data_IF_674515348061
#
_entry.id   IF_674515348061
#
_cell.length_a   1.000
_cell.length_b   1.000
_cell.length_c   1.000
_cell.angle_alpha   90.00
_cell.angle_beta   90.00
_cell.angle_gamma   90.00
#
_symmetry.space_group_name_H-M   'P 1'
#
loop_
_entity.id
_entity.type
_entity.pdbx_description
1 polymer ?
#
# COMPACT_ATOMS: atom_id res chain seq x y z
N UNK A 1 -25.02 -62.74 73.87
CA UNK A 1 -24.75 -61.69 74.00
C UNK A 1 -23.29 -61.29 73.72
N UNK A 2 -23.04 -60.15 72.61
CA UNK A 2 -21.74 -59.65 72.24
C UNK A 2 -20.90 -60.65 71.51
N UNK A 3 -20.43 -60.85 70.57
CA UNK A 3 -18.76 -61.33 70.92
C UNK A 3 -18.21 -60.27 69.41
N UNK A 4 -16.85 -59.94 69.99
CA UNK A 4 -16.03 -58.72 69.23
C UNK A 4 -15.20 -59.74 68.60
N UNK A 5 -15.19 -59.34 66.94
CA UNK A 5 -14.20 -59.98 66.64
C UNK A 5 -13.02 -59.02 65.53
N UNK A 6 -12.15 -59.01 65.88
CA UNK A 6 -11.08 -58.15 65.65
C UNK A 6 -10.48 -59.25 64.05
N UNK A 7 -10.33 -58.35 62.71
CA UNK A 7 -9.68 -59.02 61.08
C UNK A 7 -9.35 -58.18 60.36
N UNK A 8 -7.79 -59.01 60.67
CA UNK A 8 -6.76 -58.34 59.43
C UNK A 8 -7.29 -58.02 58.42
N UNK A 9 -7.26 -57.38 57.14
CA UNK A 9 -7.23 -57.59 55.97
C UNK A 9 -5.72 -56.91 55.18
N UNK A 10 -5.12 -57.91 54.73
CA UNK A 10 -3.63 -58.01 53.95
C UNK A 10 -4.04 -57.90 52.01
N UNK A 11 -3.43 -56.41 51.59
CA UNK A 11 -3.41 -56.19 50.28
C UNK A 11 -2.72 -57.55 49.19
N UNK A 12 -3.56 -57.24 48.16
CA UNK A 12 -2.87 -57.68 46.75
C UNK A 12 -2.96 -57.36 45.61
N UNK A 13 -2.28 -56.52 44.39
CA UNK A 13 -2.70 -55.27 43.57
C UNK A 13 -3.22 -55.76 42.23
N UNK A 14 -4.29 -54.91 41.81
CA UNK A 14 -4.74 -55.34 40.60
C UNK A 14 -4.31 -54.20 39.50
N UNK A 15 -3.23 -54.62 39.07
CA UNK A 15 -3.04 -53.61 37.72
C UNK A 15 -3.80 -53.38 36.95
N UNK A 16 -3.93 -51.82 36.66
CA UNK A 16 -4.46 -50.89 36.03
C UNK A 16 -3.30 -50.21 34.87
N UNK A 17 -3.85 -50.73 33.55
CA UNK A 17 -3.12 -50.04 32.75
C UNK A 17 -3.09 -48.24 32.09
N UNK A 18 -2.15 -47.50 32.31
CA UNK A 18 -2.73 -46.17 31.94
C UNK A 18 -1.74 -45.60 30.55
N UNK A 19 -2.04 -45.74 29.69
CA UNK A 19 -1.79 -45.29 28.85
C UNK A 19 -1.20 -43.95 28.67
N UNK A 20 0.59 -43.93 28.71
CA UNK A 20 0.94 -42.88 28.94
C UNK A 20 1.04 -41.80 27.33
N UNK A 21 0.40 -40.52 27.70
CA UNK A 21 0.81 -39.73 26.50
C UNK A 21 2.05 -39.10 26.61
N UNK A 22 2.82 -39.51 25.69
CA UNK A 22 4.37 -39.05 25.66
C UNK A 22 3.80 -37.48 24.97
N UNK A 23 3.53 -36.71 25.57
CA UNK A 23 4.12 -35.09 25.52
C UNK A 23 5.44 -34.65 25.29
N UNK A 24 5.74 -34.80 23.46
CA UNK A 24 7.10 -34.06 23.60
C UNK A 24 7.10 -32.43 23.78
N UNK A 25 7.58 -32.24 24.90
CA UNK A 25 7.64 -30.90 25.22
C UNK A 25 8.30 -30.04 23.90
N UNK A 26 7.70 -28.97 23.18
CA UNK A 26 8.14 -28.63 22.43
C UNK A 26 8.85 -27.15 22.45
N UNK A 27 10.04 -26.89 22.70
CA UNK A 27 10.81 -25.78 23.10
C UNK A 27 10.13 -24.57 22.40
N UNK A 28 9.46 -23.80 23.83
CA UNK A 28 8.80 -22.53 23.03
C UNK A 28 9.54 -21.74 23.42
N UNK A 29 10.71 -21.42 22.48
CA UNK A 29 11.69 -20.15 22.53
C UNK A 29 12.04 -19.97 20.59
N UNK A 30 11.61 -20.04 20.05
CA UNK A 30 11.29 -19.64 18.47
C UNK A 30 10.93 -17.98 18.85
N UNK A 31 11.77 -17.13 18.38
CA UNK A 31 11.60 -15.83 18.39
C UNK A 31 10.77 -15.45 17.22
N UNK A 32 9.48 -14.82 17.13
CA UNK A 32 8.44 -14.90 16.02
C UNK A 32 9.68 -14.65 15.15
N UNK A 33 9.08 -15.21 13.82
CA UNK A 33 10.34 -14.83 12.67
C UNK A 33 10.38 -13.75 12.19
N UNK A 34 11.41 -12.71 12.41
CA UNK A 34 11.25 -11.68 12.15
C UNK A 34 10.48 -11.00 11.05
N UNK A 35 9.73 -10.29 11.18
CA UNK A 35 9.21 -9.33 9.75
C UNK A 35 9.73 -8.63 9.22
N UNK A 36 9.75 -9.32 7.70
CA UNK A 36 10.40 -8.92 6.31
C UNK A 36 11.12 -7.25 6.39
N UNK A 37 10.08 -6.65 6.75
CA UNK A 37 10.46 -5.12 6.58
C UNK A 37 10.81 -4.54 8.38
N UNK A 38 10.99 -5.41 8.95
CA UNK A 38 11.28 -4.95 10.82
C UNK A 38 10.67 -3.80 11.20
N UNK A 39 9.33 -3.71 11.16
CA UNK A 39 8.17 -2.96 11.46
C UNK A 39 8.59 -2.82 12.90
N UNK A 40 8.35 -1.36 13.25
CA UNK A 40 8.85 -1.25 14.62
C UNK A 40 7.74 0.10 15.23
N UNK A 41 7.65 -0.01 16.48
CA UNK A 41 6.44 1.48 16.63
C UNK A 41 7.73 3.12 16.65
N UNK A 42 6.73 3.56 15.80
CA UNK A 42 7.48 4.67 15.55
C UNK A 42 8.03 4.72 13.67
N UNK A 43 8.14 6.10 13.03
CA UNK A 43 8.21 6.46 11.73
C UNK A 43 9.68 6.04 11.37
N UNK A 44 9.68 4.73 10.53
CA UNK A 44 11.01 4.35 9.95
C UNK A 44 11.12 4.70 8.28
N UNK A 45 10.60 5.71 7.81
CA UNK A 45 10.94 6.32 6.58
C UNK A 45 12.38 6.96 6.75
N UNK A 46 12.91 6.94 5.75
CA UNK A 46 14.11 7.81 5.64
C UNK A 46 13.79 8.96 4.19
N UNK A 47 13.79 9.69 3.81
CA UNK A 47 13.79 10.55 2.37
C UNK A 47 15.11 10.98 1.93
N UNK A 48 15.07 10.74 0.91
CA UNK A 48 16.81 10.98 0.10
C UNK A 48 16.28 11.94 -1.23
N UNK A 49 17.11 13.05 -1.78
CA UNK A 49 16.23 13.38 -2.39
C UNK A 49 17.71 14.28 -3.39
N UNK A 50 17.56 14.46 -4.57
CA UNK A 50 18.47 15.13 -5.83
C UNK A 50 19.11 15.91 -4.95
N UNK A 51 20.44 16.76 -5.56
CA UNK A 51 20.57 17.95 -5.37
C UNK A 51 19.86 19.04 -5.56
N UNK A 52 18.99 18.92 -6.62
CA UNK A 52 18.42 20.70 -7.13
C UNK A 52 16.62 20.29 -6.53
N UNK A 53 16.51 19.33 -6.37
CA UNK A 53 15.17 19.48 -5.38
C UNK A 53 15.27 20.59 -4.22
N UNK A 54 14.24 21.32 -3.65
CA UNK A 54 14.40 22.19 -2.93
C UNK A 54 13.81 22.05 -1.01
N UNK A 55 14.48 22.73 -0.82
CA UNK A 55 13.99 22.16 1.12
C UNK A 55 12.41 21.99 1.52
N UNK A 56 11.70 22.85 0.78
CA UNK A 56 10.88 23.38 0.68
C UNK A 56 9.96 21.61 0.14
N UNK A 57 10.28 21.44 -1.43
CA UNK A 57 9.51 20.10 -1.54
C UNK A 57 10.06 18.54 -0.79
N UNK A 58 11.72 18.92 -0.20
CA UNK A 58 11.60 17.88 0.72
C UNK A 58 11.06 17.92 2.31
N UNK A 59 10.98 18.69 2.44
CA UNK A 59 10.01 19.06 3.93
C UNK A 59 8.47 18.51 3.90
N UNK A 60 7.62 18.86 2.39
CA UNK A 60 6.25 18.63 2.22
C UNK A 60 6.32 17.19 2.14
N UNK A 61 7.30 16.62 1.25
CA UNK A 61 7.41 15.13 1.16
C UNK A 61 7.72 14.11 2.60
N UNK A 62 8.54 14.41 3.36
CA UNK A 62 8.77 14.04 4.56
C UNK A 62 7.19 14.28 5.90
N UNK A 63 6.54 15.34 5.99
CA UNK A 63 5.75 15.74 6.36
C UNK A 63 4.31 15.17 6.16
N UNK A 64 4.19 14.55 4.81
CA UNK A 64 2.84 13.75 4.31
C UNK A 64 3.39 12.79 4.46
N UNK A 65 4.40 11.96 4.40
CA UNK A 65 4.73 10.84 4.77
C UNK A 65 4.48 10.01 6.20
N UNK A 66 5.09 11.20 7.39
CA UNK A 66 4.76 11.45 8.62
C UNK A 66 3.38 11.30 9.21
N UNK A 67 2.29 12.09 8.30
CA UNK A 67 0.82 12.00 8.52
C UNK A 67 0.61 10.16 7.86
N UNK A 68 1.38 9.84 6.85
CA UNK A 68 0.76 8.74 6.51
C UNK A 68 0.62 7.07 7.76
N UNK A 69 2.41 7.62 8.00
CA UNK A 69 2.74 6.80 9.32
C UNK A 69 1.56 6.96 10.25
N UNK A 70 1.22 7.98 10.85
CA UNK A 70 0.11 8.60 11.66
C UNK A 70 -0.90 7.89 11.66
N UNK A 71 -1.68 7.80 10.08
CA UNK A 71 -3.34 7.70 9.83
C UNK A 71 -2.52 5.94 9.88
N UNK A 72 -1.86 5.23 9.37
CA UNK A 72 -2.18 3.73 8.71
C UNK A 72 -1.13 3.06 9.67
N UNK A 73 -0.22 3.22 10.54
CA UNK A 73 0.67 2.50 11.36
C UNK A 73 2.14 2.93 10.13
N UNK A 74 3.29 2.16 10.89
CA UNK A 74 4.59 2.05 10.01
C UNK A 74 4.55 0.48 9.20
N UNK A 75 5.06 0.85 7.58
CA UNK A 75 4.94 -0.56 7.24
C UNK A 75 6.59 -1.20 7.46
N UNK A 76 7.26 -0.74 8.43
CA UNK A 76 8.50 -1.14 8.40
C UNK A 76 9.65 -0.04 7.81
N UNK A 77 10.79 -0.61 7.72
CA UNK A 77 12.19 0.20 6.87
C UNK A 77 11.33 0.74 5.34
N UNK A 78 11.78 1.85 5.53
CA UNK A 78 11.07 2.62 3.90
C UNK A 78 11.76 3.72 3.68
N UNK A 79 12.13 3.74 2.76
CA UNK A 79 12.92 4.27 1.56
C UNK A 79 12.25 5.24 0.49
N UNK A 80 11.98 6.71 0.38
CA UNK A 80 11.69 7.49 -0.46
C UNK A 80 13.10 8.15 -0.82
N UNK A 81 12.57 7.93 -2.21
CA UNK A 81 13.61 8.50 -3.25
C UNK A 81 12.87 9.75 -4.27
N UNK A 82 13.57 11.49 -3.96
CA UNK A 82 12.51 12.12 -4.75
C UNK A 82 14.09 12.40 -5.62
N UNK A 83 13.41 12.69 -7.40
CA UNK A 83 14.10 13.14 -7.83
C UNK A 83 13.74 14.54 -8.91
N UNK A 84 14.45 15.29 -9.00
CA UNK A 84 14.60 16.88 -9.38
C UNK A 84 14.56 16.59 -11.25
N UNK A 85 14.95 17.33 -11.54
CA UNK A 85 14.95 17.81 -12.92
C UNK A 85 16.54 17.38 -13.39
N UNK A 86 17.62 18.23 -13.11
CA UNK A 86 18.83 17.90 -13.17
C UNK A 86 19.76 16.34 -13.36
N UNK A 87 20.23 16.12 -14.03
CA UNK A 87 20.71 15.11 -14.73
C UNK A 87 21.62 14.24 -13.46
N UNK A 88 22.82 15.50 -13.45
CA UNK A 88 23.84 15.28 -12.66
C UNK A 88 23.61 14.93 -11.48
N UNK A 89 22.43 15.48 -10.86
CA UNK A 89 22.25 15.10 -9.46
C UNK A 89 21.41 13.75 -9.40
N UNK A 90 20.63 13.75 -10.57
CA UNK A 90 20.28 12.18 -10.38
C UNK A 90 20.87 11.22 -10.65
N UNK A 91 21.97 11.40 -11.28
CA UNK A 91 23.29 10.25 -11.61
C UNK A 91 24.22 10.37 -9.85
N UNK A 92 24.00 11.38 -9.59
CA UNK A 92 24.67 12.13 -8.19
C UNK A 92 23.86 10.89 -7.02
N UNK A 93 22.42 11.05 -7.38
CA UNK A 93 21.68 10.47 -6.00
C UNK A 93 21.21 8.79 -6.37
N UNK A 94 21.30 8.16 -7.08
CA UNK A 94 21.14 6.87 -8.29
C UNK A 94 22.83 6.45 -7.82
N UNK A 95 23.86 6.90 -7.74
CA UNK A 95 25.41 6.68 -7.24
C UNK A 95 24.99 6.21 -5.61
N UNK A 96 24.49 7.53 -5.20
CA UNK A 96 24.30 7.46 -3.57
C UNK A 96 23.62 6.33 -2.98
N UNK A 97 22.07 5.91 -4.11
CA UNK A 97 21.44 4.51 -3.62
C UNK A 97 22.60 3.08 -3.79
N UNK A 98 23.77 3.08 -4.78
CA UNK A 98 23.98 1.98 -4.90
C UNK A 98 25.41 2.24 -4.37
N UNK A 99 25.68 3.05 -3.48
CA UNK A 99 26.61 2.71 -2.80
C UNK A 99 26.23 2.08 -1.35
N UNK A 100 25.01 2.80 -0.78
CA UNK A 100 24.26 2.05 0.59
C UNK A 100 23.24 0.60 -0.35
N UNK A 101 23.36 0.16 -1.15
CA UNK A 101 22.67 -1.00 -1.77
C UNK A 101 24.30 -1.97 -1.33
N UNK A 102 25.36 -1.78 -1.74
CA UNK A 102 26.48 -2.20 -2.25
C UNK A 102 27.10 -2.58 -0.81
N UNK A 103 27.35 -1.14 0.01
CA UNK A 103 27.68 -1.21 1.33
C UNK A 103 27.05 -2.07 2.01
N UNK A 104 25.90 -2.84 2.26
CA UNK A 104 24.58 -3.92 2.86
C UNK A 104 24.34 -5.06 1.96
N UNK A 105 25.16 -5.32 1.18
CA UNK A 105 25.38 -6.89 0.42
C UNK A 105 24.05 -7.07 -0.59
N UNK A 106 23.69 -6.01 -0.93
CA UNK A 106 21.93 -5.88 -1.18
C UNK A 106 21.94 -6.56 -2.50
N UNK A 107 23.50 -5.82 -3.42
CA UNK A 107 23.74 -6.08 -5.16
C UNK A 107 25.12 -5.31 -5.45
N UNK A 108 25.23 -6.14 -6.50
CA UNK A 108 26.76 -5.41 -6.68
C UNK A 108 26.46 -4.21 -7.56
N UNK A 109 27.59 -3.17 -7.05
CA UNK A 109 27.57 -1.90 -8.02
C UNK A 109 27.20 -1.68 -9.46
N UNK A 110 27.13 -2.76 -10.50
CA UNK A 110 26.99 -2.83 -11.67
C UNK A 110 25.77 -3.14 -11.62
N UNK A 111 25.07 -4.25 -11.10
CA UNK A 111 23.61 -4.80 -11.23
C UNK A 111 23.01 -2.95 -10.41
N UNK A 112 23.14 -2.79 -9.69
CA UNK A 112 22.47 -1.24 -9.12
C UNK A 112 22.54 -0.05 -10.20
N UNK A 113 23.47 0.44 -10.99
CA UNK A 113 23.75 1.09 -11.81
C UNK A 113 23.25 0.71 -13.04
N UNK A 114 22.51 -0.73 -13.46
CA UNK A 114 22.02 -0.90 -14.74
C UNK A 114 20.82 -0.68 -14.35
N UNK A 115 20.13 -1.05 -12.56
CA UNK A 115 18.69 -0.73 -12.18
C UNK A 115 18.43 0.80 -12.45
N UNK A 116 19.67 1.70 -11.80
CA UNK A 116 18.98 2.63 -11.83
C UNK A 116 18.74 3.12 -12.91
N UNK A 117 19.74 2.89 -14.67
CA UNK A 117 19.37 3.34 -15.22
C UNK A 117 17.71 2.98 -16.23
N UNK A 118 17.51 1.77 -15.87
CA UNK A 118 16.68 0.98 -16.38
C UNK A 118 15.47 2.01 -17.18
N UNK A 119 14.67 1.96 -17.88
CA UNK A 119 13.91 2.61 -18.90
C UNK A 119 12.66 2.55 -18.22
N UNK A 120 11.90 1.13 -17.45
CA UNK A 120 10.89 1.38 -17.13
C UNK A 120 10.76 1.56 -15.37
N UNK A 121 11.36 1.93 -14.44
CA UNK A 121 11.65 2.41 -13.53
C UNK A 121 12.81 2.90 -12.93
N UNK A 122 13.85 3.79 -13.16
CA UNK A 122 14.99 3.55 -12.69
C UNK A 122 15.04 5.04 -12.64
N UNK A 123 15.97 5.80 -11.80
CA UNK A 123 16.42 6.87 -11.62
C UNK A 123 16.30 7.98 -12.57
N UNK A 124 17.05 7.70 -13.54
CA UNK A 124 16.75 8.75 -14.70
C UNK A 124 15.48 8.97 -15.67
N UNK A 125 14.74 7.15 -15.01
CA UNK A 125 13.09 7.72 -15.94
C UNK A 125 12.45 9.02 -15.36
N UNK A 126 12.52 8.78 -13.73
CA UNK A 126 11.86 9.99 -13.00
C UNK A 126 12.26 11.16 -12.81
N UNK A 127 13.42 10.91 -12.98
CA UNK A 127 14.08 12.71 -13.57
C UNK A 127 13.89 12.80 -15.01
N UNK A 128 13.50 12.34 -16.27
CA UNK A 128 12.98 12.59 -17.01
C UNK A 128 11.85 13.37 -17.22
N UNK A 129 11.02 12.41 -16.32
CA UNK A 129 9.51 13.02 -16.06
C UNK A 129 9.30 14.35 -15.70
N UNK A 130 10.66 14.76 -14.98
CA UNK A 130 10.52 15.90 -14.47
C UNK A 130 10.69 16.89 -15.27
N UNK A 131 12.11 16.66 -15.68
CA UNK A 131 12.33 17.52 -16.62
C UNK A 131 11.65 18.04 -18.04
N UNK A 132 11.00 17.04 -18.41
CA UNK A 132 10.14 16.67 -19.84
C UNK A 132 8.95 17.68 -19.02
N UNK A 133 8.40 17.72 -18.28
CA UNK A 133 7.18 18.40 -18.00
C UNK A 133 7.48 19.80 -18.09
N UNK A 134 8.37 20.08 -16.63
CA UNK A 134 9.02 21.36 -17.03
C UNK A 134 9.32 22.18 -18.55
N UNK A 135 10.07 21.57 -19.31
CA UNK A 135 10.44 21.97 -20.63
C UNK A 135 9.27 21.87 -21.49
N UNK A 136 8.12 21.33 -21.47
CA UNK A 136 7.12 21.08 -22.35
C UNK A 136 5.98 22.11 -21.90
N UNK A 137 5.82 22.32 -20.47
CA UNK A 137 4.76 23.29 -20.24
C UNK A 137 3.96 22.20 -19.85
N UNK A 138 3.63 20.76 -19.87
CA UNK A 138 2.33 19.75 -19.93
C UNK A 138 2.87 19.36 -18.74
N UNK A 139 2.03 19.16 -17.52
CA UNK A 139 1.62 18.58 -16.55
C UNK A 139 2.14 16.98 -16.47
N UNK A 140 2.87 16.32 -15.85
CA UNK A 140 3.29 15.20 -15.93
C UNK A 140 4.10 14.82 -14.41
N UNK A 141 3.87 13.99 -13.77
CA UNK A 141 4.20 13.24 -12.90
C UNK A 141 4.31 11.91 -12.68
N UNK A 142 5.30 11.26 -11.65
CA UNK A 142 5.20 9.94 -11.65
C UNK A 142 5.90 9.14 -10.33
N UNK A 143 4.85 8.49 -9.21
CA UNK A 143 5.87 7.75 -8.20
C UNK A 143 5.20 6.53 -8.06
N UNK A 144 6.41 5.56 -7.22
CA UNK A 144 5.97 4.08 -7.57
C UNK A 144 6.77 3.28 -6.49
N UNK A 145 6.05 2.22 -6.33
CA UNK A 145 6.75 1.19 -5.36
C UNK A 145 7.65 0.60 -6.26
N UNK A 146 8.77 0.24 -5.61
CA UNK A 146 10.27 -0.01 -6.84
C UNK A 146 10.67 -1.69 -6.25
N UNK A 147 10.25 -2.20 -5.47
CA UNK A 147 10.28 -3.32 -4.64
C UNK A 147 10.89 -2.71 -3.49
N UNK A 148 12.33 -4.17 -3.26
CA UNK A 148 13.33 -3.65 -1.94
C UNK A 148 12.78 -4.90 -0.78
N UNK A 149 11.69 -5.79 -1.48
CA UNK A 149 11.25 -6.43 -0.36
C UNK A 149 12.26 -7.93 -0.07
N UNK A 150 13.22 -8.38 -1.15
CA UNK A 150 14.16 -9.21 -0.76
C UNK A 150 15.46 -8.95 -0.07
N UNK A 151 15.12 -7.11 0.37
CA UNK A 151 16.02 -6.40 0.72
C UNK A 151 15.62 -6.15 2.28
N UNK A 152 14.37 -6.56 2.56
CA UNK A 152 13.62 -6.14 3.62
C UNK A 152 13.00 -5.07 4.14
N UNK A 153 13.08 -3.80 2.77
CA UNK A 153 12.47 -2.81 2.88
C UNK A 153 11.41 -2.41 2.15
N UNK A 154 11.07 -0.61 1.87
CA UNK A 154 10.30 -0.47 0.72
C UNK A 154 10.67 0.80 0.06
N UNK A 155 11.08 0.63 -1.15
CA UNK A 155 11.98 1.53 -1.80
C UNK A 155 10.49 2.07 -2.72
N UNK A 156 10.47 3.67 -2.74
CA UNK A 156 9.60 4.24 -3.38
C UNK A 156 10.82 5.32 -4.22
N UNK A 157 10.19 5.63 -5.36
CA UNK A 157 10.39 6.84 -6.19
C UNK A 157 9.82 7.60 -6.75
N UNK A 158 9.99 8.87 -6.84
CA UNK A 158 9.05 10.03 -7.28
C UNK A 158 9.79 10.72 -8.52
N UNK A 159 9.28 11.52 -9.32
CA UNK A 159 9.82 12.48 -10.36
C UNK A 159 9.88 14.00 -9.43
N UNK A 160 9.88 14.58 -9.89
CA UNK A 160 9.65 16.13 -9.14
C UNK A 160 8.27 16.10 -8.58
N UNK A 161 8.12 16.19 -7.75
CA UNK A 161 6.61 16.61 -6.94
C UNK A 161 6.31 18.12 -7.15
N UNK A 162 6.08 18.30 -9.01
CA UNK A 162 5.62 19.30 -9.67
C UNK A 162 4.83 20.95 -8.61
N UNK A 163 4.01 20.17 -8.14
CA UNK A 163 3.13 20.73 -6.92
C UNK A 163 3.88 21.29 -5.52
N UNK A 164 4.33 20.72 -5.27
CA UNK A 164 5.25 21.16 -3.92
C UNK A 164 6.43 22.11 -4.52
N UNK A 165 7.09 22.04 -5.93
CA UNK A 165 7.66 23.13 -6.47
C UNK A 165 6.79 24.05 -6.77
N UNK A 166 4.88 24.39 -6.87
CA UNK A 166 5.09 24.95 -7.01
C UNK A 166 5.04 25.53 -9.10
N UNK A 167 5.09 24.62 -9.87
CA UNK A 167 5.23 24.61 -10.69
C UNK A 167 4.14 24.00 -11.77
N UNK A 168 3.97 24.94 -12.99
CA UNK A 168 2.76 24.25 -13.88
C UNK A 168 1.51 24.48 -13.23
N UNK A 169 0.91 25.18 -12.31
CA UNK A 169 -0.18 25.05 -11.55
C UNK A 169 -0.55 24.23 -11.00
N UNK A 170 -0.09 23.45 -10.41
CA UNK A 170 -0.42 21.81 -10.27
C UNK A 170 -0.47 22.29 -8.50
N UNK A 171 -1.67 21.81 -8.07
CA UNK A 171 -1.71 22.30 -6.63
C UNK A 171 -1.04 20.86 -5.87
N UNK A 172 -0.45 21.69 -4.53
CA UNK A 172 0.30 20.64 -3.41
C UNK A 172 -0.10 19.28 -3.19
N UNK A 173 -1.83 19.45 -2.83
CA UNK A 173 -2.65 18.64 -2.60
C UNK A 173 -2.65 17.67 -3.27
N UNK A 174 -2.41 17.52 -4.91
CA UNK A 174 -2.76 16.83 -5.63
C UNK A 174 -1.05 15.47 -5.55
N UNK A 175 0.09 15.99 -5.00
CA UNK A 175 1.52 15.49 -4.48
C UNK A 175 1.18 14.31 -3.08
N UNK A 176 0.19 15.33 -1.97
CA UNK A 176 0.13 14.59 -1.24
C UNK A 176 -1.14 13.45 -1.21
N UNK A 177 -1.86 13.38 -1.85
CA UNK A 177 -2.21 12.20 -3.00
C UNK A 177 -1.67 11.46 -3.32
N UNK A 178 -0.72 11.25 -4.01
CA UNK A 178 -0.09 10.32 -4.79
C UNK A 178 1.10 9.96 -3.74
N UNK A 179 1.77 10.55 -2.54
CA UNK A 179 2.40 10.09 -1.47
C UNK A 179 2.00 9.18 -0.43
N UNK A 180 0.65 9.63 -0.23
CA UNK A 180 -0.34 8.40 0.17
C UNK A 180 -1.27 7.38 -0.03
N UNK A 181 -1.38 7.50 -2.02
CA UNK A 181 -0.91 6.74 -2.76
C UNK A 181 0.04 5.62 -2.73
N UNK A 182 1.02 5.92 -2.53
CA UNK A 182 2.69 5.04 -2.87
C UNK A 182 2.87 4.17 -1.68
N UNK A 183 2.59 5.19 0.01
CA UNK A 183 2.81 4.57 1.10
C UNK A 183 1.69 3.88 1.22
N UNK A 184 0.37 3.69 0.97
CA UNK A 184 -0.19 2.53 0.99
C UNK A 184 0.07 1.59 0.27
N UNK A 185 0.46 1.20 -0.74
CA UNK A 185 1.27 0.21 -1.02
C UNK A 185 2.17 -0.42 -0.52
N UNK A 186 3.01 0.30 0.29
CA UNK A 186 4.18 -0.36 1.50
C UNK A 186 3.36 -0.92 2.93
N UNK A 187 1.65 -0.24 3.14
CA UNK A 187 1.35 -0.93 3.92
C UNK A 187 0.42 -2.56 3.53
N UNK A 188 -0.38 -2.30 2.58
CA UNK A 188 -0.31 -3.75 1.54
C UNK A 188 0.49 -4.63 1.42
N UNK A 189 2.08 -4.44 1.44
CA UNK A 189 3.33 -5.54 1.27
C UNK A 189 3.62 -5.37 2.28
N UNK A 190 3.19 -4.74 3.58
CA UNK A 190 4.01 -4.85 4.99
C UNK A 190 3.60 -6.05 5.93
N UNK A 191 2.72 -6.72 5.37
CA UNK A 191 2.05 -7.99 5.59
C UNK A 191 1.96 -8.94 5.27
N UNK A 192 2.88 -9.30 3.94
CA UNK A 192 3.28 -10.45 3.41
C UNK A 192 5.03 -10.48 3.26
N UNK A 193 5.49 -11.52 4.09
CA UNK A 193 6.41 -12.51 4.74
C UNK A 193 7.48 -13.04 3.45
N UNK A 194 6.79 -13.82 2.67
CA UNK A 194 7.78 -14.42 1.32
C UNK A 194 8.57 -13.52 0.05
N UNK A 195 9.63 -13.60 0.23
CA UNK A 195 10.77 -12.74 -0.64
C UNK A 195 10.38 -13.81 -2.08
N UNK A 196 9.70 -14.76 -1.86
CA UNK A 196 9.52 -15.07 -3.46
C UNK A 196 8.42 -14.55 -4.22
N UNK A 197 8.61 -13.40 -5.44
CA UNK A 197 7.83 -12.76 -6.20
C UNK A 197 6.65 -12.94 -6.96
N UNK A 198 6.69 -14.64 -7.02
CA UNK A 198 4.76 -15.07 -7.74
C UNK A 198 4.30 -14.83 -6.35
N UNK A 199 4.77 -15.56 -5.64
CA UNK A 199 4.14 -15.78 -4.39
C UNK A 199 3.52 -14.36 -4.20
N UNK A 200 4.21 -13.27 -4.01
CA UNK A 200 4.44 -12.00 -3.36
C UNK A 200 2.93 -11.50 -4.54
N UNK A 201 2.91 -11.36 -5.57
CA UNK A 201 1.68 -10.75 -6.39
C UNK A 201 0.54 -11.53 -5.94
N UNK A 202 0.51 -13.11 -6.07
CA UNK A 202 -0.60 -13.92 -5.61
C UNK A 202 -1.15 -13.55 -4.36
N UNK A 203 -0.45 -13.32 -3.47
CA UNK A 203 -0.94 -12.38 -2.11
C UNK A 203 -1.20 -11.00 -2.31
N UNK A 204 -1.08 -9.79 -3.15
CA UNK A 204 -1.27 -8.62 -3.48
C UNK A 204 -2.66 -8.87 -4.34
N UNK A 205 -2.51 -9.46 -4.64
CA UNK A 205 -4.00 -9.61 -5.24
C UNK A 205 -4.24 -8.90 -6.58
N UNK A 206 -5.43 -9.44 -7.28
CA UNK A 206 -5.51 -8.62 -8.88
C UNK A 206 -5.57 -6.77 -8.51
N UNK A 207 -4.88 -6.17 -9.63
CA UNK A 207 -4.44 -4.69 -10.00
C UNK A 207 -5.95 -4.46 -9.49
N UNK A 208 -6.49 -4.14 -9.99
CA UNK A 208 -8.27 -3.38 -9.72
C UNK A 208 -8.04 -3.25 -7.97
N UNK A 209 -7.51 -4.13 -7.41
CA UNK A 209 -7.76 -4.50 -5.66
C UNK A 209 -6.64 -3.41 -5.03
N UNK A 210 -5.28 -3.78 -5.90
CA UNK A 210 -4.17 -3.24 -5.06
C UNK A 210 -3.94 -1.87 -5.82
N UNK A 211 -4.74 -1.07 -6.95
CA UNK A 211 -4.31 -0.14 -7.41
C UNK A 211 -5.85 0.50 -6.92
N UNK A 212 -6.81 0.65 -6.65
CA UNK A 212 -8.30 0.67 -6.04
C UNK A 212 -8.08 0.90 -4.65
N UNK A 213 -7.49 0.21 -4.20
CA UNK A 213 -7.22 0.40 -2.32
C UNK A 213 -6.65 1.58 -2.32
N UNK A 214 -5.44 2.17 -3.31
CA UNK A 214 -4.68 2.98 -2.85
C UNK A 214 -5.32 4.39 -3.28
N UNK A 215 -5.97 4.34 -4.28
CA UNK A 215 -6.54 5.72 -4.57
C UNK A 215 -7.77 5.49 -3.61
N UNK A 216 -8.50 4.81 -3.27
CA UNK A 216 -9.34 4.88 -2.47
C UNK A 216 -9.11 5.43 -0.75
N UNK A 217 -7.84 4.73 -0.13
CA UNK A 217 -7.39 4.74 0.70
C UNK A 217 -6.90 6.37 0.48
N UNK A 218 -6.11 7.06 -0.08
CA UNK A 218 -5.50 8.30 -0.42
C UNK A 218 -6.45 9.10 -0.98
N UNK A 219 -7.83 8.99 -1.65
CA UNK A 219 -8.36 9.99 -1.66
C UNK A 219 -9.38 10.40 -0.77
N UNK A 220 -10.04 9.38 0.41
CA UNK A 220 -10.46 9.14 1.53
C UNK A 220 -9.99 9.73 2.66
N UNK A 221 -8.49 9.42 2.65
CA UNK A 221 -7.70 10.29 3.46
C UNK A 221 -7.16 11.36 3.93
N UNK A 222 -6.68 11.78 2.42
CA UNK A 222 -6.51 13.06 2.47
C UNK A 222 -7.44 14.59 2.34
N UNK A 223 -8.45 14.00 2.26
CA UNK A 223 -9.87 14.59 2.39
C UNK A 223 -10.35 15.17 3.80
N UNK A 224 -10.07 13.58 4.57
CA UNK A 224 -10.43 13.27 6.13
C UNK A 224 -9.31 14.61 6.61
N UNK A 225 -7.99 14.27 6.13
CA UNK A 225 -6.78 14.80 6.99
C UNK A 225 -6.92 16.68 6.57
N UNK A 226 -7.21 17.01 5.66
CA UNK A 226 -7.36 18.42 5.25
C UNK A 226 -8.54 18.79 5.61
N UNK A 227 -9.72 17.79 5.63
CA UNK A 227 -10.36 18.29 7.10
C UNK A 227 -10.47 18.67 8.73
N UNK A 228 -9.60 17.90 9.28
CA UNK A 228 -8.58 18.01 10.59
C UNK A 228 -7.80 18.75 11.04
N UNK A 229 -7.27 19.40 9.44
CA UNK A 229 -6.05 20.09 9.61
C UNK A 229 -4.25 19.12 9.61
N UNK A 230 -4.89 18.19 9.77
CA UNK A 230 -3.32 17.48 9.71
C UNK A 230 -2.59 17.70 8.61
N UNK A 231 -2.81 17.85 7.25
CA UNK A 231 -2.39 18.11 5.55
C UNK A 231 -3.03 19.28 5.77
N UNK A 232 -1.58 20.32 5.27
CA UNK A 232 -1.61 21.22 4.95
C UNK A 232 -2.69 21.61 3.73
N UNK A 233 -2.91 22.71 3.54
CA UNK A 233 -4.01 23.09 1.80
C UNK A 233 -2.74 24.21 1.44
N UNK A 234 -2.35 23.92 0.44
CA UNK A 234 -1.30 24.64 -0.41
C UNK A 234 -2.12 25.96 -1.04
N UNK A 235 -3.19 26.21 -1.66
CA UNK A 235 -3.64 26.72 -2.28
C UNK A 235 -2.59 27.11 -3.14
N UNK A 236 -1.90 27.18 -4.09
CA UNK A 236 -0.51 27.55 -4.82
C UNK A 236 -1.16 26.65 -6.78
N UNK A 237 -2.30 26.76 -6.63
CA UNK A 237 -2.79 26.67 -7.88
C UNK A 237 -4.03 27.85 -7.96
N UNK A 238 -4.36 27.84 -9.42
CA UNK A 238 -5.23 29.22 -10.14
C UNK A 238 -6.88 28.98 -9.70
N UNK A 239 -6.90 27.73 -9.64
CA UNK A 239 -8.32 26.59 -9.14
C UNK A 239 -8.19 26.30 -7.64
N UNK A 240 -9.34 26.17 -6.74
CA UNK A 240 -9.89 26.08 -5.71
C UNK A 240 -9.98 24.69 -5.40
N UNK A 241 -8.86 23.55 -4.45
CA UNK A 241 -8.64 22.05 -4.63
C UNK A 241 -9.66 21.70 -4.52
N UNK A 242 -10.71 20.65 -5.37
CA UNK A 242 -11.69 19.93 -5.52
C UNK A 242 -12.03 19.28 -4.00
N UNK A 243 -13.55 18.81 -3.80
CA UNK A 243 -13.43 18.28 -3.13
C UNK A 243 -14.00 16.69 -3.10
N UNK A 244 -13.64 15.83 -2.14
CA UNK A 244 -13.56 14.49 -2.14
C UNK A 244 -15.04 13.66 -3.27
N UNK A 245 -15.59 14.37 -2.99
CA UNK A 245 -17.42 14.27 -3.90
C UNK A 245 -16.83 14.42 -5.32
N UNK A 246 -16.11 15.73 -5.72
CA UNK A 246 -15.82 15.96 -7.28
C UNK A 246 -14.93 15.27 -7.60
N UNK A 247 -13.72 14.90 -6.98
CA UNK A 247 -12.70 14.41 -7.31
C UNK A 247 -12.88 13.00 -7.76
N UNK A 248 -13.27 12.02 -6.85
CA UNK A 248 -14.45 10.81 -7.33
C UNK A 248 -15.46 10.70 -8.47
N UNK A 249 -15.99 12.25 -8.27
CA UNK A 249 -17.26 11.89 -9.38
C UNK A 249 -16.35 12.03 -10.97
N UNK A 250 -15.10 12.75 -11.36
CA UNK A 250 -14.54 12.57 -12.37
C UNK A 250 -13.86 11.78 -12.49
N UNK A 251 -13.59 10.59 -11.30
CA UNK A 251 -12.71 9.00 -11.58
C UNK A 251 -14.25 8.36 -12.36
N UNK A 252 -15.36 8.26 -11.85
CA UNK A 252 -16.26 7.76 -12.13
C UNK A 252 -17.10 8.38 -13.93
N UNK A 253 -16.91 9.31 -14.01
CA UNK A 253 -16.67 10.00 -15.70
C UNK A 253 -15.74 9.19 -16.46
N UNK A 254 -15.06 8.93 -16.08
CA UNK A 254 -13.73 7.90 -16.48
C UNK A 254 -13.76 6.83 -16.76
N UNK A 255 -14.59 6.12 -15.52
CA UNK A 255 -15.06 5.22 -15.53
C UNK A 255 -16.04 4.43 -16.42
N UNK A 256 -17.12 5.57 -16.90
CA UNK A 256 -18.64 5.45 -17.55
C UNK A 256 -17.61 5.33 -19.06
N UNK A 257 -16.71 6.22 -19.75
CA UNK A 257 -15.88 6.28 -20.74
C UNK A 257 -15.66 5.20 -21.37
N UNK A 258 -14.87 4.63 -20.66
CA UNK A 258 -14.06 3.34 -20.56
C UNK A 258 -14.67 2.05 -20.39
N UNK A 259 -15.96 2.05 -19.33
CA UNK A 259 -16.66 1.02 -19.71
C UNK A 259 -17.17 0.04 -20.88
N UNK A 260 -17.26 0.62 -21.86
CA UNK A 260 -17.72 0.51 -23.41
C UNK A 260 -16.55 -0.49 -23.99
N UNK A 261 -15.17 0.20 -23.65
CA UNK A 261 -13.85 -0.56 -24.07
C UNK A 261 -13.50 -1.99 -23.55
N UNK A 262 -13.41 -1.88 -22.42
CA UNK A 262 -13.21 -3.09 -21.37
C UNK A 262 -14.56 -4.20 -20.95
N UNK A 263 -13.48 -5.15 -21.45
CA UNK A 263 -14.50 -6.19 -20.84
C UNK A 263 -15.09 -6.82 -19.48
N UNK A 264 -14.31 -5.59 -18.45
CA UNK A 264 -15.10 -6.10 -17.01
C UNK A 264 -14.74 -5.00 -16.73
N UNK A 265 -14.91 -4.10 -15.61
CA UNK A 265 -14.96 -2.95 -14.82
C UNK A 265 -14.41 -3.21 -13.80
N UNK A 266 -14.02 -4.24 -13.44
CA UNK A 266 -12.69 -4.92 -12.61
C UNK A 266 -11.52 -5.42 -13.07
N UNK A 267 -10.69 -4.93 -13.77
CA UNK A 267 -9.75 -5.45 -14.50
C UNK A 267 -8.55 -5.50 -13.60
N UNK A 268 -7.47 -6.86 -14.04
CA UNK A 268 -6.66 -7.69 -13.36
C UNK A 268 -5.24 -7.27 -13.56
N UNK A 269 -5.07 -6.58 -14.55
CA UNK A 269 -3.56 -6.41 -15.34
C UNK A 269 -2.89 -5.05 -15.45
N UNK A 270 -1.73 -5.10 -15.19
CA UNK A 270 -1.25 -3.51 -15.40
C UNK A 270 -1.02 -3.07 -16.84
N UNK A 271 -1.39 -4.57 -17.89
CA UNK A 271 -1.40 -3.73 -19.33
C UNK A 271 -2.19 -3.68 -19.62
N UNK A 272 -1.93 -3.34 -21.26
CA UNK A 272 -3.29 -2.73 -22.21
C UNK A 272 -4.26 -1.47 -21.94
N UNK A 273 -5.19 -0.90 -22.46
CA UNK A 273 -6.31 0.03 -22.23
C UNK A 273 -7.04 0.92 -21.23
N UNK A 274 -7.37 -0.99 -20.56
CA UNK A 274 -8.01 -1.12 -19.15
C UNK A 274 -7.10 -1.02 -18.13
N UNK A 275 -5.90 -0.58 -18.70
CA UNK A 275 -4.96 -0.40 -17.09
C UNK A 275 -5.91 0.61 -16.20
N UNK A 276 -6.20 1.92 -16.63
CA UNK A 276 -6.56 2.92 -16.44
C UNK A 276 -8.13 3.07 -15.19
N UNK A 277 -8.98 1.87 -16.13
CA UNK A 277 -9.73 1.06 -15.21
C UNK A 277 -9.86 0.77 -14.12
N UNK A 278 -8.49 -0.05 -13.65
CA UNK A 278 -8.04 -0.84 -12.74
C UNK A 278 -7.88 0.34 -11.37
N UNK A 279 -7.67 1.57 -11.54
CA UNK A 279 -7.53 2.43 -10.77
C UNK A 279 -8.69 3.56 -10.43
N UNK A 280 -9.30 4.12 -11.25
CA UNK A 280 -10.68 4.58 -11.13
C UNK A 280 -11.44 3.93 -11.03
N UNK A 281 -11.86 2.56 -11.39
CA UNK A 281 -13.12 2.00 -11.13
C UNK A 281 -12.73 0.83 -9.58
N UNK A 282 -11.45 0.49 -10.03
CA UNK A 282 -10.99 -0.32 -8.44
C UNK A 282 -10.91 0.77 -7.39
N UNK A 283 -11.05 2.44 -7.49
CA UNK A 283 -11.20 2.89 -6.23
C UNK A 283 -12.86 3.09 -6.02
N UNK A 284 -13.32 3.12 -7.08
CA UNK A 284 -14.88 3.36 -6.76
C UNK A 284 -15.12 1.79 -5.79
N UNK A 285 -14.46 0.36 -6.43
CA UNK A 285 -15.10 -0.33 -5.97
C UNK A 285 -14.35 -0.30 -4.44
N UNK A 286 -13.33 -0.34 -4.11
CA UNK A 286 -13.08 -0.63 -2.61
C UNK A 286 -13.56 0.73 -2.07
N UNK A 287 -13.44 1.74 -1.99
CA UNK A 287 -15.02 2.54 -1.41
C UNK A 287 -16.33 2.00 -1.05
N UNK A 288 -16.90 1.00 -2.11
CA UNK A 288 -18.46 0.36 -1.97
C UNK A 288 -18.03 -0.51 -0.91
N UNK A 289 -16.87 -1.61 -1.05
CA UNK A 289 -16.37 -2.29 0.32
C UNK A 289 -16.28 -1.59 1.30
N UNK A 290 -15.48 -0.66 1.29
CA UNK A 290 -15.59 0.04 2.58
C UNK A 290 -16.52 0.65 3.07
N UNK A 291 -17.49 1.32 2.61
CA UNK A 291 -18.58 1.76 2.80
C UNK A 291 -19.80 0.51 3.41
N UNK A 292 -19.50 -0.51 2.83
CA UNK A 292 -20.91 -1.60 3.39
C UNK A 292 -19.60 -2.51 4.80
N UNK A 293 -18.54 -2.61 4.68
CA UNK A 293 -18.01 -3.12 5.87
C UNK A 293 -17.19 -2.70 7.28
N UNK A 294 -17.06 -0.96 6.87
CA UNK A 294 -16.26 -0.42 7.84
C UNK A 294 -14.95 0.29 6.97
N UNK A 295 -14.95 1.87 7.30
CA UNK A 295 -13.56 2.51 7.04
C UNK A 295 -12.33 1.82 6.79
N UNK A 296 -11.98 1.34 8.06
CA UNK A 296 -10.71 0.53 8.49
C UNK A 296 -10.74 -0.80 8.22
N UNK A 297 -11.62 -1.76 6.91
CA UNK A 297 -11.73 -3.14 7.20
C UNK A 297 -10.80 -3.51 6.39
N UNK A 298 -10.23 -2.75 5.43
CA UNK A 298 -8.57 -3.09 4.70
C UNK A 298 -7.73 -3.45 5.97
N UNK A 299 -7.41 -2.27 6.59
CA UNK A 299 -6.37 -2.61 7.66
C UNK A 299 -6.54 -3.36 8.88
N UNK A 300 -7.69 -4.01 9.35
CA UNK A 300 -7.29 -4.65 10.33
C UNK A 300 -8.36 -6.07 10.35
N UNK A 301 -8.78 -5.95 9.04
CA UNK A 301 -9.47 -7.45 8.35
C UNK A 301 -8.29 -8.16 7.69
N UNK A 302 -9.29 -7.67 6.70
CA UNK A 302 -7.69 -7.73 4.90
C UNK A 302 -6.57 -8.12 5.02
N UNK A 303 -5.84 -7.32 5.28
CA UNK A 303 -4.26 -7.70 4.92
C UNK A 303 -3.62 -8.04 6.06
N UNK A 304 -4.28 -7.96 7.41
CA UNK A 304 -3.69 -9.29 8.38
C UNK A 304 -3.94 -10.53 8.06
N UNK A 305 -4.83 -10.61 7.80
CA UNK A 305 -5.08 -12.36 7.35
C UNK A 305 -4.07 -12.36 5.45
N UNK A 306 -4.08 -11.56 4.35
CA UNK A 306 -3.95 -12.30 3.55
C UNK A 306 -2.61 -13.10 3.15
N UNK A 307 -1.70 -13.20 4.15
CA UNK A 307 -0.04 -14.13 4.25
C UNK A 307 -0.93 -15.18 4.73
N UNK A 308 -1.64 -15.48 5.46
CA UNK A 308 -2.27 -16.89 6.29
C UNK A 308 -3.03 -17.53 5.39
N UNK A 309 -4.17 -16.84 4.60
CA UNK A 309 -5.78 -17.43 3.92
C UNK A 309 -5.08 -17.50 2.48
N UNK A 310 -4.30 -16.27 1.53
CA UNK A 310 -4.10 -16.35 0.57
C UNK A 310 -5.52 -15.20 -0.31
N UNK A 311 -5.29 -14.62 -1.04
CA UNK A 311 -6.10 -13.33 -1.47
C UNK A 311 -7.50 -13.88 -1.43
N UNK A 312 -8.16 -14.53 -2.33
CA UNK A 312 -9.61 -15.18 -2.80
C UNK A 312 -10.00 -15.86 -0.92
N UNK A 313 -9.52 -16.45 -0.39
CA UNK A 313 -10.01 -17.07 0.76
C UNK A 313 -10.62 -16.11 1.71
N UNK A 314 -8.97 -14.39 1.86
CA UNK A 314 -9.13 -13.77 2.41
C UNK A 314 -10.24 -12.64 2.43
N UNK A 315 -10.47 -12.62 0.86
CA UNK A 315 -11.40 -11.54 0.48
C UNK A 315 -13.05 -12.20 1.08
N UNK A 316 -13.22 -13.36 0.85
CA UNK A 316 -14.41 -14.04 1.39
C UNK A 316 -14.62 -13.89 2.44
N UNK A 317 -13.94 -14.19 3.35
CA UNK A 317 -13.81 -14.04 5.20
C UNK A 317 -14.01 -12.63 5.59
N UNK A 318 -13.28 -11.27 4.61
CA UNK A 318 -13.42 -10.26 5.20
C UNK A 318 -14.87 -9.68 4.70
N UNK A 319 -15.32 -10.06 3.39
CA UNK A 319 -16.48 -9.10 2.34
C UNK A 319 -17.69 -10.39 2.37
N UNK A 320 -17.52 -11.48 3.03
CA UNK A 320 -18.96 -12.76 3.09
C UNK A 320 -19.22 -12.95 1.41
N UNK A 321 -18.57 -12.35 0.93
CA UNK A 321 -18.53 -13.13 -0.72
C UNK A 321 -17.67 -13.53 -1.51
N UNK A 322 -17.61 -14.23 -2.16
CA UNK A 322 -16.58 -14.09 -3.31
C UNK A 322 -15.98 -12.91 -4.02
N UNK A 323 -14.47 -12.81 -4.86
CA UNK A 323 -14.65 -11.74 -5.57
C UNK A 323 -15.38 -11.73 -6.46
N UNK A 324 -15.55 -12.75 -7.18
CA UNK A 324 -16.17 -13.22 -8.57
C UNK A 324 -17.51 -12.64 -8.47
N UNK A 325 -18.71 -12.76 -7.29
CA UNK A 325 -19.71 -12.61 -6.68
C UNK A 325 -20.01 -10.89 -6.60
N UNK A 326 -18.99 -10.49 -6.27
CA UNK A 326 -18.68 -9.17 -5.72
C UNK A 326 -18.36 -7.95 -6.92
N UNK A 327 -17.47 -8.84 -8.03
CA UNK A 327 -17.80 -7.83 -9.56
C UNK A 327 -19.54 -7.76 -9.82
N UNK A 328 -19.97 -8.99 -10.01
CA UNK A 328 -21.34 -8.71 -10.24
C UNK A 328 -22.36 -7.86 -9.65
N UNK A 329 -22.09 -7.64 -8.35
CA UNK A 329 -22.77 -7.02 -7.34
C UNK A 329 -22.18 -5.27 -7.97
N UNK A 330 -20.70 -5.30 -7.97
CA UNK A 330 -20.32 -3.69 -8.26
C UNK A 330 -21.05 -3.25 -9.57
N UNK A 331 -21.04 -4.19 -10.15
CA UNK A 331 -21.48 -3.72 -11.68
C UNK A 331 -22.91 -3.23 -11.63
N UNK A 332 -23.91 -3.88 -10.41
CA UNK A 332 -25.31 -2.93 -10.72
C UNK A 332 -25.07 -2.04 -9.66
N UNK A 333 -24.11 -1.89 -8.81
CA UNK A 333 -23.53 -0.81 -8.24
C UNK A 333 -23.64 0.74 -9.27
N UNK A 334 -23.23 0.27 -10.13
CA UNK A 334 -21.71 1.33 -11.31
C UNK A 334 -23.58 1.48 -12.38
N UNK A 335 -24.58 0.71 -11.99
CA UNK A 335 -25.88 0.82 -12.76
C UNK A 335 -26.73 1.91 -12.27
N UNK A 336 -26.44 2.55 -11.35
CA UNK A 336 -27.06 3.28 -10.58
C UNK A 336 -26.73 4.93 -11.11
N UNK A 337 -28.22 6.03 -10.74
CA UNK A 337 -27.67 7.76 -10.92
C UNK A 337 -26.31 7.97 -10.04
N UNK A 338 -25.60 8.43 -10.43
CA UNK A 338 -24.51 8.78 -10.18
C UNK A 338 -25.20 9.55 -8.58
N UNK A 339 -25.94 10.67 -8.69
CA UNK A 339 -26.81 10.75 -7.03
C UNK A 339 -27.00 9.47 -6.61
N UNK A 340 -27.05 8.70 -6.59
CA UNK A 340 -26.63 7.41 -5.77
C UNK A 340 -25.66 6.62 -5.09
N UNK A 341 -24.65 6.49 -6.24
CA UNK A 341 -23.55 6.07 -6.32
C UNK A 341 -22.32 7.03 -5.49
N UNK A 342 -22.75 8.26 -5.43
CA UNK A 342 -21.91 9.54 -4.55
C UNK A 342 -22.32 9.31 -2.82
N UNK A 343 -23.67 8.63 -2.67
CA UNK A 343 -24.25 8.61 -1.29
C UNK A 343 -22.98 7.66 -0.69
N UNK A 344 -22.43 6.34 -1.12
CA UNK A 344 -21.66 5.67 -0.45
C UNK A 344 -20.06 6.48 0.27
N UNK A 345 -19.60 7.77 -0.61
CA UNK A 345 -18.63 8.97 0.05
C UNK A 345 -18.39 9.03 1.49
N UNK A 346 -17.79 9.38 2.01
CA UNK A 346 -17.47 9.48 3.39
C UNK A 346 -18.05 11.64 3.44
N UNK A 347 -18.65 12.04 4.20
CA UNK A 347 -18.31 13.60 4.30
C UNK A 347 -17.20 13.96 5.66
N UNK A 348 -17.31 15.29 5.49
CA UNK A 348 -15.97 15.76 6.43
C UNK A 348 -15.86 17.16 6.66
#
# INVERSE_FOLDING_TARGET
MRKWTTSFAVAIPLLVCSVATCQEAIPDNASPPANLFGIKRGNQTEVFVASDVSKTVEKAVKDTLAVAVDTWGSSGRFEYWVLGTDRAAAEELASAFCRRRVARGHMTRRDCLRDSTNKDHGFLTYQEIGAKALATGRPRGSAGHNGGAEWGFHRMTSSLPLGFAGALNIAGEDEQITILHEYWHSIQNAFIQTKDHKRRRELMGPVWFIEGSAVAMAEINSARLWASGKLPKWRNSSHPWQTLQQRMTNKMASVQQHRKACPTLLPSSYDGKCRQLAYDSGGWAIAYLMHQHGADVLLKSFHPNVQKLGWEKCFRKTFGQSSADFVTEFERFMDLPLGEQVKILPKF
#
